data_IF_026019241750
#
_entry.id   IF_026019241750
#
_cell.length_a   1.000
_cell.length_b   1.000
_cell.length_c   1.000
_cell.angle_alpha   90.00
_cell.angle_beta   90.00
_cell.angle_gamma   90.00
#
_symmetry.space_group_name_H-M   'P 1'
#
loop_
_entity.id
_entity.type
_entity.pdbx_description
1 polymer ?
#
# COMPACT_ATOMS: atom_id res chain seq x y z
N UNK A 1 13.77 1.59 10.63
CA UNK A 1 12.33 2.05 10.11
C UNK A 1 11.90 3.51 10.79
N UNK A 2 11.79 4.10 11.50
CA UNK A 2 11.03 5.41 11.95
C UNK A 2 11.99 6.55 10.96
N UNK A 3 13.35 6.48 10.89
CA UNK A 3 14.05 7.29 10.28
C UNK A 3 13.86 7.43 8.79
N UNK A 4 13.54 6.24 8.01
CA UNK A 4 13.02 6.10 6.84
C UNK A 4 11.40 7.07 6.87
N UNK A 5 11.02 6.83 7.33
CA UNK A 5 9.26 7.22 7.56
C UNK A 5 9.07 8.60 7.98
N UNK A 6 9.59 9.24 8.81
CA UNK A 6 10.36 10.86 9.14
C UNK A 6 10.47 11.01 7.08
N UNK A 7 11.64 10.32 6.82
CA UNK A 7 11.77 10.85 5.22
C UNK A 7 10.84 10.98 4.28
N UNK A 8 9.93 10.50 4.08
CA UNK A 8 8.67 10.11 3.43
C UNK A 8 7.78 11.29 3.61
N UNK A 9 7.61 12.22 4.79
CA UNK A 9 6.92 13.30 5.34
C UNK A 9 7.35 14.47 4.99
N UNK A 10 9.20 14.35 4.63
CA UNK A 10 9.74 15.35 4.61
C UNK A 10 10.43 16.00 3.54
N UNK A 11 9.86 14.67 2.22
CA UNK A 11 10.28 14.75 0.65
C UNK A 11 9.79 15.47 0.46
N UNK A 12 9.61 15.82 -0.86
CA UNK A 12 8.59 16.73 -1.72
C UNK A 12 8.66 15.81 -3.29
N UNK A 13 9.45 15.14 -3.49
CA UNK A 13 9.31 14.20 -4.83
C UNK A 13 9.32 13.09 -4.14
N UNK A 14 7.72 12.45 -5.18
CA UNK A 14 7.44 11.52 -5.21
C UNK A 14 8.21 10.21 -5.19
N UNK A 15 9.29 9.85 -6.09
CA UNK A 15 9.78 8.60 -5.86
C UNK A 15 10.94 8.75 -4.86
N UNK A 16 11.58 9.79 -4.69
CA UNK A 16 12.36 9.92 -3.07
C UNK A 16 11.25 9.29 -2.25
N UNK A 17 10.18 9.74 -1.76
CA UNK A 17 8.90 9.08 -0.63
C UNK A 17 8.82 7.80 -0.86
N UNK A 18 9.00 7.52 -2.10
CA UNK A 18 8.65 6.23 -2.16
C UNK A 18 9.61 5.10 -2.19
N UNK A 19 10.77 5.21 -2.39
CA UNK A 19 12.12 4.73 -2.36
C UNK A 19 12.29 4.62 -0.83
N UNK A 20 11.95 5.66 0.00
CA UNK A 20 12.38 5.88 1.34
C UNK A 20 11.20 4.94 2.28
N UNK A 21 9.97 5.38 1.36
CA UNK A 21 9.11 3.91 2.35
C UNK A 21 9.39 2.68 2.17
N UNK A 22 10.02 2.45 1.05
CA UNK A 22 10.34 0.69 0.48
C UNK A 22 11.94 0.65 1.73
N UNK A 23 12.75 1.28 2.08
CA UNK A 23 13.95 1.36 2.90
C UNK A 23 12.91 1.00 4.54
N UNK A 24 12.31 1.78 4.59
CA UNK A 24 10.66 1.21 6.12
C UNK A 24 10.51 0.23 6.29
N UNK A 25 9.96 -0.32 4.84
CA UNK A 25 9.48 -1.48 4.85
C UNK A 25 10.40 -2.54 4.77
N UNK A 26 11.36 -2.32 4.41
CA UNK A 26 12.66 -3.60 3.99
C UNK A 26 12.66 -3.49 5.60
N UNK A 27 13.37 -2.79 6.35
CA UNK A 27 13.80 -2.57 7.78
C UNK A 27 12.26 -3.47 8.81
N UNK A 28 10.90 -3.24 8.32
CA UNK A 28 10.19 -3.73 9.23
C UNK A 28 10.21 -5.65 9.14
N UNK A 29 10.58 -5.88 7.87
CA UNK A 29 10.81 -7.09 6.95
C UNK A 29 12.27 -7.86 7.75
N UNK A 30 13.17 -7.03 8.13
CA UNK A 30 14.52 -7.38 8.90
C UNK A 30 14.24 -7.85 10.29
N UNK A 31 12.76 -6.91 10.71
CA UNK A 31 12.26 -6.97 12.31
C UNK A 31 11.99 -8.42 12.60
N UNK A 32 11.22 -8.64 11.76
CA UNK A 32 10.37 -9.77 11.59
C UNK A 32 11.68 -11.01 11.92
N UNK A 33 12.58 -10.77 11.08
CA UNK A 33 13.45 -11.77 10.63
C UNK A 33 14.40 -12.06 12.28
N UNK A 34 14.22 -10.65 13.11
CA UNK A 34 15.17 -10.88 14.05
C UNK A 34 14.23 -11.11 15.08
N UNK A 35 12.41 -11.23 15.19
CA UNK A 35 11.83 -11.87 15.94
C UNK A 35 11.63 -13.47 15.80
N UNK A 36 12.74 -14.50 14.58
CA UNK A 36 12.34 -15.45 14.35
C UNK A 36 10.96 -16.22 13.57
N UNK A 37 10.35 -14.77 13.00
CA UNK A 37 9.33 -15.03 12.23
C UNK A 37 9.91 -15.29 10.62
N UNK A 38 10.45 -16.22 10.42
CA UNK A 38 11.68 -16.01 8.96
C UNK A 38 10.23 -15.77 8.02
N UNK A 39 9.37 -16.57 7.51
CA UNK A 39 8.00 -16.63 6.52
C UNK A 39 8.22 -15.40 6.14
N UNK A 40 7.41 -14.65 7.21
CA UNK A 40 6.64 -13.41 7.04
C UNK A 40 7.76 -12.52 6.89
N UNK A 41 9.23 -12.40 7.28
CA UNK A 41 10.23 -11.35 7.06
C UNK A 41 10.61 -11.20 5.66
N UNK A 42 11.05 -12.96 5.22
CA UNK A 42 10.91 -13.01 3.40
C UNK A 42 9.97 -12.25 2.51
N UNK A 43 8.82 -12.84 3.25
CA UNK A 43 7.38 -12.54 2.13
C UNK A 43 7.40 -10.93 2.44
N UNK A 44 7.27 -10.47 3.59
CA UNK A 44 7.18 -8.58 3.71
C UNK A 44 8.48 -8.28 2.68
N UNK A 45 9.62 -8.62 2.54
CA UNK A 45 10.65 -7.56 1.61
C UNK A 45 9.95 -7.91 0.43
N UNK A 46 9.90 -9.73 -0.11
CA UNK A 46 9.59 -10.11 -1.61
C UNK A 46 8.49 -9.47 -2.34
N UNK A 47 7.30 -8.79 -1.33
CA UNK A 47 6.24 -8.26 -1.80
C UNK A 47 6.05 -7.17 -1.85
N UNK A 48 7.00 -6.38 -0.64
CA UNK A 48 6.94 -4.76 -0.56
C UNK A 48 8.06 -4.77 -1.82
N UNK A 49 9.17 -5.06 -1.90
CA UNK A 49 9.53 -5.03 -2.89
C UNK A 49 9.29 -4.93 -4.43
N UNK A 50 8.79 -5.89 -4.03
CA UNK A 50 8.14 -5.65 -5.99
C UNK A 50 7.08 -5.28 -6.20
N UNK A 51 6.44 -4.65 -5.70
CA UNK A 51 5.04 -3.62 -5.49
C UNK A 51 5.61 -2.16 -5.36
N UNK A 52 6.35 -1.94 -4.70
CA UNK A 52 7.25 -0.65 -4.98
C UNK A 52 8.03 -0.29 -6.27
N UNK A 53 8.85 -1.25 -6.52
CA UNK A 53 9.49 -1.07 -7.54
C UNK A 53 8.77 -1.26 -8.84
N UNK A 54 8.00 -1.87 -8.88
CA UNK A 54 7.25 -1.79 -10.01
C UNK A 54 6.49 -0.70 -10.26
N UNK A 55 5.66 0.34 -9.43
CA UNK A 55 4.96 1.63 -8.88
C UNK A 55 6.56 2.47 -9.35
N UNK A 56 7.65 2.15 -8.71
CA UNK A 56 8.44 3.38 -9.23
C UNK A 56 8.87 3.24 -10.61
N UNK A 57 9.30 2.56 -11.06
CA UNK A 57 9.63 2.00 -12.63
C UNK A 57 8.45 2.85 -13.36
N UNK A 58 7.17 2.78 -13.50
CA UNK A 58 6.13 3.28 -13.92
C UNK A 58 5.79 4.39 -13.55
N UNK A 59 5.81 4.96 -12.54
CA UNK A 59 5.89 6.20 -12.37
C UNK A 59 7.18 7.26 -13.15
N UNK A 60 8.07 6.77 -12.98
CA UNK A 60 9.37 7.21 -13.48
C UNK A 60 8.86 7.36 -15.40
N UNK A 61 8.69 6.30 -15.90
CA UNK A 61 8.62 6.37 -16.94
C UNK A 61 7.05 7.00 -17.57
N UNK A 62 5.73 7.20 -17.14
CA UNK A 62 4.74 7.53 -17.23
C UNK A 62 4.18 8.63 -16.61
N UNK A 63 5.00 9.55 -15.65
CA UNK A 63 4.47 10.76 -15.09
C UNK A 63 5.65 11.75 -15.47
N UNK A 64 5.14 13.10 -16.06
CA UNK A 64 5.21 13.86 -16.98
C UNK A 64 6.31 14.80 -15.62
N UNK A 65 5.48 14.91 -14.47
CA UNK A 65 6.81 15.60 -13.66
C UNK A 65 6.34 14.63 -12.13
N UNK A 66 6.95 14.28 -11.94
CA UNK A 66 7.48 13.04 -10.55
C UNK A 66 7.69 13.72 -9.41
N UNK A 67 8.23 14.99 -9.68
CA UNK A 67 9.24 16.01 -8.61
C UNK A 67 7.80 16.93 -7.51
N UNK A 68 6.59 16.88 -8.45
CA UNK A 68 5.63 17.34 -7.41
C UNK A 68 5.72 19.12 -7.50
N UNK A 69 6.56 19.64 -8.18
CA UNK A 69 7.32 21.29 -8.23
C UNK A 69 6.16 22.38 -8.08
N UNK A 70 5.23 22.08 -7.90
CA UNK A 70 3.63 23.32 -7.66
C UNK A 70 3.61 23.24 -6.36
N UNK A 71 3.69 24.44 -6.11
CA UNK A 71 3.46 24.88 -4.46
C UNK A 71 1.83 25.08 -4.57
N UNK A 72 1.49 23.90 -4.08
CA UNK A 72 -0.15 23.61 -3.87
C UNK A 72 0.12 24.08 -1.89
N UNK A 73 -0.10 25.54 -1.48
CA UNK A 73 -0.02 24.94 -0.18
C UNK A 73 -1.42 24.90 0.57
N UNK A 74 -2.02 23.80 0.72
CA UNK A 74 -2.74 23.18 1.74
C UNK A 74 -2.79 23.39 2.98
N UNK A 75 -2.58 25.28 3.80
CA UNK A 75 -2.78 25.90 4.58
C UNK A 75 -3.82 25.19 5.60
N UNK A 76 -5.36 24.61 5.18
CA UNK A 76 -6.26 24.47 5.84
C UNK A 76 -6.25 23.62 6.44
N UNK A 77 -5.84 23.40 7.59
CA UNK A 77 -5.74 22.34 9.10
C UNK A 77 -4.57 21.80 9.56
N UNK A 78 -3.35 22.15 8.89
CA UNK A 78 -2.13 21.21 9.58
C UNK A 78 -2.07 21.00 10.92
N UNK A 79 -2.63 22.25 11.68
CA UNK A 79 -2.87 21.73 13.52
C UNK A 79 -3.71 20.53 13.52
N UNK A 80 -4.87 20.56 13.22
CA UNK A 80 -6.16 19.84 13.40
C UNK A 80 -5.13 18.29 12.73
N UNK A 81 -4.76 17.77 12.02
CA UNK A 81 -3.39 16.65 11.72
C UNK A 81 -2.92 16.20 12.40
N UNK A 82 -1.85 17.34 12.81
CA UNK A 82 -0.78 17.40 14.23
C UNK A 82 -1.17 16.78 15.30
N UNK A 83 -2.48 17.52 15.66
CA UNK A 83 -3.29 17.11 17.19
C UNK A 83 -3.55 15.37 17.04
N UNK A 84 -4.22 15.40 15.65
CA UNK A 84 -4.80 14.02 15.97
C UNK A 84 -4.24 12.91 15.03
N UNK A 85 -2.75 13.00 14.94
CA UNK A 85 -1.42 12.20 14.84
C UNK A 85 -0.63 12.35 16.18
N UNK A 86 -0.55 13.12 16.68
CA UNK A 86 -0.33 13.30 18.70
C UNK A 86 -1.05 12.50 19.53
N UNK A 87 -2.51 12.33 19.55
CA UNK A 87 -3.50 11.86 20.35
C UNK A 87 -3.60 10.15 20.01
N UNK A 88 -3.56 9.47 18.19
CA UNK A 88 -3.26 8.46 17.60
C UNK A 88 -1.85 7.71 18.26
N UNK A 89 -0.95 8.66 18.31
CA UNK A 89 0.30 8.18 18.75
C UNK A 89 0.34 7.70 20.56
N UNK A 90 0.14 8.87 21.16
CA UNK A 90 -0.06 8.63 22.63
C UNK A 90 -0.99 7.47 22.91
N UNK A 91 -2.18 7.13 22.40
CA UNK A 91 -2.62 6.06 22.85
C UNK A 91 -2.76 5.05 22.04
N UNK A 92 -1.67 4.45 20.87
CA UNK A 92 -1.12 3.35 20.59
C UNK A 92 0.21 3.04 21.75
N UNK A 93 0.68 4.22 22.46
CA UNK A 93 2.35 3.96 23.11
C UNK A 93 1.31 3.66 24.84
N UNK A 94 0.43 4.16 24.96
CA UNK A 94 -0.34 3.78 26.00
C UNK A 94 -0.99 2.11 25.85
N UNK A 95 -1.78 2.32 25.14
CA UNK A 95 -2.00 0.68 24.66
C UNK A 95 -0.37 -0.16 25.03
N UNK A 96 0.22 0.09 24.19
CA UNK A 96 1.50 -0.74 23.89
C UNK A 96 2.01 -0.88 25.40
N UNK A 97 1.87 0.20 26.05
CA UNK A 97 2.67 0.01 27.76
C UNK A 97 1.77 -0.70 29.09
N UNK A 98 0.54 0.12 28.87
CA UNK A 98 0.03 -0.18 30.04
C UNK A 98 -0.91 -1.14 29.77
N UNK A 99 -1.27 -2.34 28.15
CA UNK A 99 -1.53 -3.77 28.40
C UNK A 99 -0.87 -4.72 28.82
N UNK A 100 -1.19 -5.68 29.49
CA UNK A 100 -0.54 -7.23 29.84
C UNK A 100 -0.35 -7.94 28.67
N UNK A 101 0.40 -8.28 28.04
CA UNK A 101 0.77 -9.09 26.63
C UNK A 101 1.01 -10.33 26.86
N UNK A 102 1.24 -10.97 28.18
CA UNK A 102 1.20 -11.99 28.75
C UNK A 102 2.50 -12.54 28.60
N UNK A 103 2.75 -13.71 29.12
CA UNK A 103 4.09 -14.56 29.49
C UNK A 103 4.73 -14.52 28.29
N UNK A 104 6.17 -14.16 28.03
CA UNK A 104 6.90 -13.95 26.73
C UNK A 104 7.05 -15.35 26.42
N UNK A 105 7.06 -15.67 25.00
CA UNK A 105 7.19 -17.32 24.78
C UNK A 105 8.73 -17.57 25.12
N UNK A 106 9.43 -18.58 25.87
CA UNK A 106 11.03 -18.98 25.93
C UNK A 106 11.94 -19.63 24.90
N UNK A 107 10.91 -20.21 24.12
CA UNK A 107 11.09 -20.53 22.90
C UNK A 107 10.58 -20.68 21.53
N UNK A 108 10.99 -19.96 20.88
CA UNK A 108 10.38 -20.07 19.54
C UNK A 108 10.42 -21.38 18.38
N UNK A 109 9.51 -22.05 18.12
CA UNK A 109 9.55 -23.15 17.09
C UNK A 109 10.34 -23.17 15.88
N UNK A 110 11.22 -24.15 15.41
CA UNK A 110 12.26 -24.12 14.04
C UNK A 110 11.45 -23.69 13.15
N UNK A 111 12.31 -22.61 11.91
CA UNK A 111 11.31 -21.81 11.09
C UNK A 111 10.35 -23.41 9.89
N UNK A 112 11.33 -24.47 9.97
CA UNK A 112 10.58 -25.19 8.72
C UNK A 112 9.51 -25.86 9.60
N UNK A 113 9.23 -25.98 11.19
CA UNK A 113 7.70 -26.33 11.60
C UNK A 113 6.84 -25.06 11.51
N UNK A 114 7.55 -23.47 11.57
CA UNK A 114 6.54 -22.64 11.91
C UNK A 114 6.00 -22.55 10.33
N UNK A 115 6.79 -22.87 9.40
CA UNK A 115 5.84 -23.10 8.52
C UNK A 115 4.91 -23.65 7.83
N UNK A 116 5.48 -25.07 8.14
CA UNK A 116 4.39 -26.01 8.33
C UNK A 116 2.77 -25.80 9.23
N UNK A 117 3.50 -25.28 10.53
CA UNK A 117 1.60 -25.22 10.94
C UNK A 117 1.56 -24.01 10.84
N UNK A 118 1.93 -22.86 9.99
CA UNK A 118 0.92 -21.62 9.22
C UNK A 118 0.36 -22.59 8.39
N UNK A 119 0.94 -23.52 7.51
CA UNK A 119 0.44 -23.83 6.58
C UNK A 119 -1.15 -24.45 6.80
N UNK A 120 -1.30 -25.47 7.84
CA UNK A 120 -2.42 -26.11 8.49
C UNK A 120 -2.65 -25.32 9.35
N UNK A 121 -2.24 -24.00 9.94
CA UNK A 121 -3.66 -22.92 9.92
C UNK A 121 -4.41 -22.42 9.21
N UNK A 122 -3.82 -21.98 8.01
CA UNK A 122 -4.07 -21.23 7.05
C UNK A 122 -5.48 -22.67 6.13
N UNK A 123 -5.20 -23.93 5.70
CA UNK A 123 -5.92 -24.93 5.27
C UNK A 123 -6.80 -25.26 6.29
N UNK A 124 -6.64 -25.12 7.45
CA UNK A 124 -7.72 -25.47 8.73
C UNK A 124 -8.37 -24.39 8.93
N UNK A 125 -7.95 -23.70 9.78
CA UNK A 125 -9.18 -22.67 11.03
C UNK A 125 -9.71 -21.86 9.97
N UNK A 126 -8.46 -21.04 9.34
CA UNK A 126 -8.19 -19.78 8.76
C UNK A 126 -9.00 -20.19 7.31
N UNK A 127 -9.40 -21.05 6.41
CA UNK A 127 -9.59 -21.68 5.42
C UNK A 127 -10.64 -20.60 4.50
N UNK A 128 -11.52 -20.21 5.20
CA UNK A 128 -12.18 -19.15 4.89
C UNK A 128 -11.77 -17.53 4.41
N UNK A 129 -10.98 -17.07 5.41
CA UNK A 129 -10.25 -16.16 5.42
C UNK A 129 -9.11 -15.92 4.06
N UNK A 130 -8.81 -17.74 3.83
CA UNK A 130 -7.42 -17.63 2.98
C UNK A 130 -8.16 -17.22 1.59
N UNK A 131 -9.29 -18.39 1.33
CA UNK A 131 -10.21 -18.01 0.17
C UNK A 131 -10.90 -17.08 -0.10
N UNK A 132 -11.25 -16.12 0.63
CA UNK A 132 -11.95 -15.02 0.55
C UNK A 132 -10.71 -13.86 0.07
N UNK A 133 -9.87 -14.19 0.38
CA UNK A 133 -8.86 -13.09 -0.03
C UNK A 133 -8.04 -13.30 -1.37
N UNK A 134 -8.17 -15.11 -1.79
CA UNK A 134 -8.03 -15.43 -3.04
C UNK A 134 -8.98 -14.69 -4.11
N UNK A 135 -9.96 -14.45 -3.60
CA UNK A 135 -11.60 -13.64 -4.30
C UNK A 135 -11.12 -12.87 -4.86
N UNK A 136 -10.46 -11.82 -3.72
CA UNK A 136 -10.30 -10.27 -3.32
C UNK A 136 -9.23 -9.83 -4.57
N UNK A 137 -8.04 -10.66 -4.48
CA UNK A 137 -7.12 -10.29 -5.46
C UNK A 137 -6.97 -10.82 -6.89
N UNK A 138 -8.18 -11.85 -6.94
CA UNK A 138 -8.99 -11.95 -8.17
C UNK A 138 -9.76 -10.90 -8.83
N UNK A 139 -10.47 -10.36 -7.94
CA UNK A 139 -11.44 -9.26 -8.18
C UNK A 139 -10.67 -7.72 -8.26
N UNK A 140 -9.73 -7.52 -7.90
CA UNK A 140 -8.74 -6.58 -7.55
C UNK A 140 -7.89 -6.85 -9.06
N UNK A 141 -7.23 -7.84 -9.84
CA UNK A 141 -6.91 -7.37 -10.88
C UNK A 141 -8.10 -7.36 -11.78
N UNK A 142 -8.99 -8.01 -11.80
CA UNK A 142 -10.48 -7.74 -12.96
C UNK A 142 -10.65 -6.10 -12.48
N UNK A 143 -10.79 -5.56 -11.52
CA UNK A 143 -10.75 -4.13 -11.49
C UNK A 143 -10.04 -3.47 -11.73
N UNK A 144 -8.37 -3.71 -12.07
CA UNK A 144 -7.62 -2.63 -12.21
C UNK A 144 -7.10 -2.90 -13.80
N UNK A 145 -7.76 -4.09 -14.65
CA UNK A 145 -7.73 -4.25 -15.92
C UNK A 145 -8.59 -4.03 -16.61
N UNK A 146 -10.42 -3.85 -15.64
CA UNK A 146 -11.29 -2.65 -16.73
C UNK A 146 -10.43 -1.28 -16.39
N UNK A 147 -10.02 -0.95 -15.32
CA UNK A 147 -10.00 0.70 -15.16
C UNK A 147 -8.82 0.33 -16.44
N UNK A 148 -7.48 0.30 -16.84
CA UNK A 148 -6.91 0.13 -17.86
C UNK A 148 -6.89 0.45 -19.00
N UNK A 149 -8.26 -0.45 -19.64
CA UNK A 149 -8.70 -0.46 -20.98
C UNK A 149 -9.67 0.72 -21.42
N UNK A 150 -8.99 1.36 -22.19
CA UNK A 150 -9.91 3.23 -22.58
C UNK A 150 -11.01 2.40 -23.20
N UNK A 151 -12.41 2.76 -23.10
CA UNK A 151 -13.66 2.82 -23.62
C UNK A 151 -13.54 3.10 -25.10
N UNK A 152 -13.68 2.17 -25.67
CA UNK A 152 -13.51 2.42 -27.44
C UNK A 152 -14.68 3.55 -27.68
N UNK A 153 -14.28 4.60 -28.46
CA UNK A 153 -14.94 5.69 -28.72
C UNK A 153 -15.79 5.26 -29.45
N UNK A 154 -17.22 4.75 -29.80
CA UNK A 154 -18.33 4.52 -30.55
C UNK A 154 -18.58 5.85 -30.95
N UNK A 155 -18.09 6.15 -32.42
CA UNK A 155 -18.90 7.71 -32.90
C UNK A 155 -19.52 6.96 -33.37
N UNK A 156 -21.08 6.79 -32.86
CA UNK A 156 -21.87 7.02 -33.99
C UNK A 156 -22.73 7.79 -33.94
N UNK A 157 -22.15 8.06 -35.51
CA UNK A 157 -22.32 9.48 -36.55
C UNK A 157 -23.86 9.22 -36.70
N UNK A 158 -24.74 9.94 -36.13
CA UNK A 158 -25.82 10.39 -36.34
C UNK A 158 -26.29 11.81 -37.04
N UNK A 159 -26.80 11.41 -38.54
CA UNK A 159 -26.86 12.62 -39.37
C UNK A 159 -28.48 13.28 -38.91
N UNK A 160 -28.37 14.12 -38.01
CA UNK A 160 -29.17 15.22 -37.98
C UNK A 160 -29.28 16.64 -38.33
N UNK A 161 -30.17 16.50 -39.27
CA UNK A 161 -30.66 18.05 -40.11
C UNK A 161 -29.94 19.51 -40.08
N UNK A 162 -29.55 19.26 -41.58
CA UNK A 162 -29.46 20.72 -42.15
C UNK A 162 -30.76 20.61 -42.86
N UNK A 163 -31.32 21.93 -41.72
CA UNK A 163 -32.31 22.89 -42.09
C UNK A 163 -32.44 24.31 -41.36
N UNK A 164 -31.48 25.18 -42.47
CA UNK A 164 -32.20 26.22 -42.45
C UNK A 164 -31.25 27.22 -43.41
N UNK A 165 -31.79 27.06 -44.46
CA UNK A 165 -31.07 29.01 -44.94
C UNK A 165 -32.22 29.23 -45.54
N UNK A 166 -33.19 30.86 -44.51
CA UNK A 166 -33.73 31.23 -45.00
C UNK A 166 -33.88 31.78 -46.68
N UNK A 167 -34.85 32.27 -46.97
CA UNK A 167 -35.25 32.94 -48.54
C UNK A 167 -34.71 34.53 -47.83
N UNK A 168 -34.02 35.17 -48.84
CA UNK A 168 -34.75 36.66 -49.50
C UNK A 168 -35.80 36.36 -50.48
#
# INVERSE_FOLDING_TARGET
AVWFGIVVFRTFSMVRSALALLFSQTALGVMFLSMQAEFLGVLQIMMMATEMSIMAIFMVMFMMDPGGLGEMDMTHQKRLSLGAGLVSFVGAVAVAVFVDWGPVASVAPDAAQQTVDLGLELLGRSMLIFETAGITILTAMIAATAVAIQPGVNSGTSPRHMKETERP
#
